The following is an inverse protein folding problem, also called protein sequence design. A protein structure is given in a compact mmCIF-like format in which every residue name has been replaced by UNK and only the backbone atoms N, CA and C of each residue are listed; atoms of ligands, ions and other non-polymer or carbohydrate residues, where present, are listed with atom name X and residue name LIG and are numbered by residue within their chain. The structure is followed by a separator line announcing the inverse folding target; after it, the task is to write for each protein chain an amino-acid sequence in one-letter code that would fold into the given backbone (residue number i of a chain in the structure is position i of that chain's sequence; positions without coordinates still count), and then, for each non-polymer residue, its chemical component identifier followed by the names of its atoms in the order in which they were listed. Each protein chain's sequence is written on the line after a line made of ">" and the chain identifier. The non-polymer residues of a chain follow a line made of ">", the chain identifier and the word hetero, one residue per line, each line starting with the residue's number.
data_IF_891607108810
#
_entry.id   IF_891607108810
#
_cell.length_a   1.000
_cell.length_b   1.000
_cell.length_c   1.000
_cell.angle_alpha   90.00
_cell.angle_beta   90.00
_cell.angle_gamma   90.00
#
_symmetry.space_group_name_H-M   'P 1'
#
loop_
_entity.id
_entity.type
_entity.pdbx_description
1 polymer ?
#
# COMPACT_ATOMS: atom_id res chain seq x y z
N UNK A 1 -7.59 11.76 -0.42
CA UNK A 1 -8.86 10.96 -1.16
C UNK A 1 -9.47 10.57 0.18
N UNK A 2 -10.50 10.00 0.20
CA UNK A 2 -11.09 9.46 1.12
C UNK A 2 -12.51 8.10 0.00
N UNK A 3 -11.75 7.45 -0.19
CA UNK A 3 -13.12 6.60 -1.00
C UNK A 3 -13.86 5.59 -0.06
N UNK A 4 -15.20 5.27 -0.65
CA UNK A 4 -16.14 4.55 0.34
C UNK A 4 -16.41 3.54 -0.62
N UNK A 5 -16.76 2.56 -0.32
CA UNK A 5 -17.20 1.79 -1.01
C UNK A 5 -18.46 1.00 -0.24
N UNK A 6 -19.75 1.24 -0.57
CA UNK A 6 -20.85 1.01 -0.19
C UNK A 6 -21.56 -0.37 -0.78
N UNK A 7 -21.98 -1.83 -0.13
CA UNK A 7 -22.11 -3.18 -1.03
C UNK A 7 -23.28 -3.42 0.65
N UNK A 8 -24.56 -3.71 -0.07
CA UNK A 8 -26.00 -4.27 0.38
C UNK A 8 -26.37 -6.10 0.08
N UNK A 9 -26.06 -7.14 0.95
CA UNK A 9 -26.19 -7.94 0.42
C UNK A 9 -27.65 -8.91 0.88
N UNK A 10 -28.14 -9.84 0.45
CA UNK A 10 -29.87 -10.29 0.45
C UNK A 10 -29.79 -10.48 2.20
N UNK A 11 -30.79 -10.54 2.50
CA UNK A 11 -31.65 -11.02 3.46
C UNK A 11 -31.36 -11.80 4.77
N UNK A 12 -29.78 -12.85 4.39
CA UNK A 12 -29.54 -13.72 5.20
C UNK A 12 -28.61 -12.86 6.16
N UNK A 13 -28.07 -11.74 6.38
CA UNK A 13 -27.01 -11.12 7.11
C UNK A 13 -27.62 -10.06 8.33
N UNK A 14 -29.41 -10.35 8.45
CA UNK A 14 -30.65 -9.10 8.86
C UNK A 14 -29.58 -8.11 9.63
N UNK A 15 -29.01 -8.46 10.62
CA UNK A 15 -28.59 -7.50 11.50
C UNK A 15 -27.10 -7.44 10.96
N UNK A 16 -25.93 -7.12 10.41
CA UNK A 16 -24.73 -7.07 10.24
C UNK A 16 -24.21 -5.68 9.41
N UNK A 17 -24.32 -4.15 10.34
CA UNK A 17 -23.00 -3.80 9.20
C UNK A 17 -21.31 -3.52 9.53
N UNK A 18 -21.11 -3.91 8.58
CA UNK A 18 -19.25 -4.04 8.70
C UNK A 18 -18.47 -2.66 7.63
N UNK A 19 -17.95 -1.85 8.28
CA UNK A 19 -16.94 -0.82 8.50
C UNK A 19 -15.61 -1.69 8.44
N UNK A 20 -15.17 -1.13 6.73
CA UNK A 20 -13.15 -2.20 7.10
C UNK A 20 -12.52 -0.38 7.04
N UNK A 21 -11.80 0.28 7.44
CA UNK A 21 -10.86 0.67 7.28
C UNK A 21 -9.96 0.32 6.86
N UNK A 22 -8.82 1.53 5.62
CA UNK A 22 -7.58 1.17 5.30
C UNK A 22 -8.31 -0.43 4.39
N UNK A 23 -9.56 -0.18 4.05
CA UNK A 23 -9.70 -1.56 2.84
C UNK A 23 -8.69 -2.13 2.52
N UNK A 24 -7.76 -1.31 1.44
CA UNK A 24 -6.43 -1.78 0.95
C UNK A 24 -5.37 -3.34 1.71
N UNK A 25 -5.61 -2.84 3.11
CA UNK A 25 -4.89 -4.25 3.73
C UNK A 25 -5.88 -5.84 3.87
N UNK A 26 -7.02 -6.00 3.49
CA UNK A 26 -8.47 -6.41 3.55
C UNK A 26 -7.41 -7.46 2.49
N UNK A 27 -7.21 -6.68 1.49
CA UNK A 27 -6.62 -7.38 0.04
C UNK A 27 -5.27 -7.48 -0.23
N UNK A 28 -4.39 -7.70 0.81
CA UNK A 28 -3.13 -7.88 1.11
C UNK A 28 -3.08 -8.80 1.41
N UNK A 29 -4.15 -10.08 1.69
CA UNK A 29 -4.48 -11.28 2.36
C UNK A 29 -4.58 -12.47 1.30
N UNK A 30 -3.36 -12.95 0.47
CA UNK A 30 -3.82 -13.34 -0.84
C UNK A 30 -3.32 -14.90 -0.01
N UNK A 31 -3.36 -15.07 0.60
CA UNK A 31 -3.11 -16.56 1.22
C UNK A 31 -4.43 -17.00 2.47
N UNK A 32 -5.24 -17.05 2.71
CA UNK A 32 -5.87 -17.98 4.00
C UNK A 32 -5.74 -19.57 3.09
N UNK A 33 -4.70 -20.08 3.98
CA UNK A 33 -4.38 -21.44 3.69
C UNK A 33 -5.30 -22.56 4.56
N UNK A 34 -6.05 -23.15 4.26
CA UNK A 34 -6.84 -24.54 4.86
C UNK A 34 -6.21 -25.62 4.02
N UNK A 35 -7.10 -26.66 4.67
CA UNK A 35 -7.09 -28.27 4.39
C UNK A 35 -7.92 -28.32 3.25
N UNK A 36 -7.76 -29.10 2.27
CA UNK A 36 -9.33 -29.52 1.46
C UNK A 36 -10.19 -30.13 2.31
N UNK A 37 -10.15 -31.05 3.01
CA UNK A 37 -10.29 -31.97 4.25
C UNK A 37 -11.63 -31.11 4.99
N UNK A 38 -11.20 -29.82 5.32
CA UNK A 38 -12.07 -28.89 6.03
C UNK A 38 -12.80 -28.18 4.97
N UNK A 39 -12.20 -27.87 3.93
CA UNK A 39 -13.48 -27.27 2.99
C UNK A 39 -14.93 -28.25 2.81
N UNK A 40 -14.47 -29.90 2.19
CA UNK A 40 -15.05 -30.75 1.69
C UNK A 40 -16.19 -31.08 2.76
N UNK A 41 -15.55 -31.07 4.38
CA UNK A 41 -15.96 -31.15 5.62
C UNK A 41 -17.37 -30.25 5.64
N UNK A 42 -17.37 -28.71 5.74
CA UNK A 42 -17.69 -27.85 5.69
C UNK A 42 -18.76 -27.45 4.58
N UNK A 43 -18.64 -28.07 3.25
CA UNK A 43 -19.52 -27.94 2.19
C UNK A 43 -20.67 -29.12 2.70
N UNK A 44 -20.16 -30.16 3.24
CA UNK A 44 -21.16 -31.34 3.46
C UNK A 44 -21.95 -31.28 4.75
N UNK A 45 -21.42 -30.76 5.76
CA UNK A 45 -21.95 -30.60 7.03
C UNK A 45 -22.50 -29.50 7.84
N UNK A 46 -21.59 -28.24 6.96
CA UNK A 46 -21.68 -26.93 7.68
C UNK A 46 -23.37 -26.65 7.44
N UNK A 47 -23.74 -25.53 8.16
CA UNK A 47 -25.04 -25.31 7.94
C UNK A 47 -25.24 -24.00 6.99
N UNK A 48 -26.82 -23.46 6.56
CA UNK A 48 -26.72 -22.63 5.44
C UNK A 48 -25.80 -21.96 5.46
N UNK A 49 -25.36 -20.92 6.43
CA UNK A 49 -24.64 -19.84 6.36
C UNK A 49 -23.07 -20.31 6.09
N UNK A 50 -22.48 -21.12 6.66
CA UNK A 50 -21.21 -21.62 6.14
C UNK A 50 -21.12 -22.29 5.15
N UNK A 51 -22.35 -23.29 4.18
CA UNK A 51 -22.19 -23.80 3.15
C UNK A 51 -22.11 -22.45 2.14
N UNK A 52 -22.82 -21.43 2.23
CA UNK A 52 -22.95 -20.32 1.58
C UNK A 52 -21.25 -19.21 1.05
N UNK A 53 -20.70 -19.16 2.65
CA UNK A 53 -19.46 -18.64 2.45
C UNK A 53 -18.52 -19.70 1.82
N UNK A 54 -18.67 -20.79 2.46
CA UNK A 54 -17.42 -21.87 1.39
C UNK A 54 -17.94 -21.80 0.23
N UNK A 55 -18.75 -21.99 -0.46
CA UNK A 55 -19.11 -22.12 -1.96
C UNK A 55 -18.07 -21.16 -2.48
N UNK A 56 -18.84 -19.60 -2.06
CA UNK A 56 -18.09 -18.11 -2.36
C UNK A 56 -16.85 -18.60 -2.64
N UNK A 57 -16.07 -18.36 -1.48
CA UNK A 57 -14.61 -18.93 -1.36
C UNK A 57 -14.10 -19.43 -2.30
N UNK A 58 -14.47 -20.80 -2.43
CA UNK A 58 -14.28 -22.12 -3.15
C UNK A 58 -13.59 -21.64 -4.79
N UNK A 59 -15.04 -20.55 -5.05
CA UNK A 59 -14.80 -19.96 -6.63
C UNK A 59 -13.74 -19.02 -6.99
N UNK A 60 -12.92 -19.08 -5.64
CA UNK A 60 -11.90 -17.78 -6.05
C UNK A 60 -10.58 -18.50 -5.19
N UNK A 61 -10.54 -19.93 -5.49
CA UNK A 61 -8.98 -20.64 -5.01
C UNK A 61 -8.43 -21.57 -5.61
N UNK A 62 -7.68 -21.60 -5.06
CA UNK A 62 -6.24 -22.40 -6.24
C UNK A 62 -5.94 -24.28 -4.50
N UNK A 63 -6.18 -24.88 -5.18
CA UNK A 63 -5.94 -26.32 -4.77
C UNK A 63 -4.60 -27.00 -4.82
N UNK A 64 -4.09 -27.23 -4.01
CA UNK A 64 -2.59 -27.69 -3.77
C UNK A 64 -2.39 -29.11 -2.73
N UNK A 65 -2.27 -30.36 -3.57
CA UNK A 65 -2.06 -31.43 -2.93
C UNK A 65 -3.76 -31.27 -1.31
N UNK A 66 -3.37 -31.44 0.22
CA UNK A 66 -4.31 -31.12 0.59
C UNK A 66 -4.55 -30.00 1.28
N UNK A 67 -3.81 -28.79 0.09
CA UNK A 67 -3.94 -27.52 0.81
C UNK A 67 -5.13 -26.61 -0.51
N UNK A 68 -5.54 -25.74 0.13
CA UNK A 68 -6.55 -24.49 -0.60
C UNK A 68 -5.80 -23.61 -0.18
N UNK A 69 -5.93 -22.54 -0.97
CA UNK A 69 -5.23 -21.06 -0.95
C UNK A 69 -6.90 -20.37 -1.67
N UNK A 70 -7.38 -18.97 -0.66
CA UNK A 70 -8.03 -18.54 -1.08
C UNK A 70 -7.88 -17.16 -1.15
N UNK A 71 -8.13 -16.28 -2.48
CA UNK A 71 -8.02 -15.25 -2.84
C UNK A 71 -8.92 -14.24 -2.23
N UNK A 72 -8.49 -12.71 -1.88
CA UNK A 72 -9.29 -11.72 -0.46
C UNK A 72 -10.92 -12.09 -1.13
N UNK A 73 -12.04 -12.10 -0.07
CA UNK A 73 -13.11 -11.31 -0.84
C UNK A 73 -13.62 -11.16 0.10
N UNK A 74 -14.61 -9.86 -0.02
CA UNK A 74 -15.01 -8.82 0.62
C UNK A 74 -16.10 -9.79 1.32
N UNK A 75 -16.27 -9.69 2.42
CA UNK A 75 -17.21 -10.21 3.51
C UNK A 75 -18.48 -10.30 3.42
N UNK A 76 -19.14 -11.11 3.31
CA UNK A 76 -20.41 -10.75 3.39
C UNK A 76 -21.18 -10.17 4.71
N UNK A 77 -22.06 -8.59 4.64
CA UNK A 77 -22.61 -8.17 5.20
C UNK A 77 -23.80 -7.57 5.40
N UNK A 78 -25.09 -7.41 5.33
CA UNK A 78 -26.44 -6.42 5.44
C UNK A 78 -26.01 -5.21 4.76
N UNK A 79 -24.88 -4.58 5.35
CA UNK A 79 -24.16 -3.28 4.55
C UNK A 79 -22.68 -3.63 4.88
N UNK A 80 -21.78 -3.82 3.80
CA UNK A 80 -20.42 -3.36 3.79
C UNK A 80 -19.84 -1.91 3.24
N UNK A 81 -19.53 -1.33 4.61
CA UNK A 81 -18.10 -0.08 3.83
C UNK A 81 -16.97 -0.18 3.85
N UNK A 82 -15.83 0.12 2.33
CA UNK A 82 -14.90 -0.38 2.47
C UNK A 82 -14.48 1.07 2.21
N UNK A 83 -13.76 1.59 3.42
CA UNK A 83 -12.73 3.31 3.65
C UNK A 83 -11.35 2.88 3.12
N UNK A 84 -11.26 3.01 2.22
CA UNK A 84 -9.61 3.45 2.14
C UNK A 84 -9.18 4.77 1.37
N UNK A 85 -7.96 5.90 2.11
CA UNK A 85 -7.27 6.70 1.48
C UNK A 85 -6.66 6.84 0.20
N UNK A 86 -6.70 5.62 -0.37
CA UNK A 86 -5.30 5.52 -1.23
C UNK A 86 -5.52 3.94 -2.19
N UNK A 87 -6.91 3.51 -1.71
CA UNK A 87 -7.64 2.69 -3.26
C UNK A 87 -7.46 3.53 -4.26
N UNK A 88 -7.03 2.42 -5.35
CA UNK A 88 -7.46 2.95 -6.68
C UNK A 88 -8.89 2.57 -7.13
N UNK A 89 -9.68 3.32 -8.26
CA UNK A 89 -10.38 2.97 -8.65
C UNK A 89 -10.29 2.02 -9.37
N UNK A 90 -9.82 1.66 -10.18
CA UNK A 90 -9.48 0.34 -11.01
C UNK A 90 -9.20 -1.01 -10.17
N UNK A 91 -9.06 -0.77 -8.86
CA UNK A 91 -8.93 -2.27 -8.23
C UNK A 91 -10.18 -2.52 -7.61
N UNK A 92 -11.13 -1.64 -8.06
CA UNK A 92 -12.72 -1.85 -7.61
C UNK A 92 -13.54 -2.79 -8.77
N UNK A 93 -12.97 -2.72 -9.98
CA UNK A 93 -13.09 -3.50 -10.61
C UNK A 93 -12.70 -5.41 -11.06
N UNK A 94 -11.05 -5.17 -10.55
CA UNK A 94 -11.10 -6.08 -9.77
C UNK A 94 -11.27 -6.86 -8.70
N UNK A 95 -12.10 -6.69 -7.83
CA UNK A 95 -12.38 -6.64 -6.54
C UNK A 95 -13.24 -8.24 -6.93
N UNK A 96 -13.57 -9.42 -5.91
CA UNK A 96 -14.59 -10.44 -6.04
C UNK A 96 -15.56 -9.87 -5.35
N UNK A 97 -16.40 -9.07 -5.48
CA UNK A 97 -17.47 -8.61 -5.35
C UNK A 97 -18.77 -9.15 -6.08
N UNK A 98 -19.85 -10.02 -5.45
CA UNK A 98 -21.01 -10.79 -5.84
C UNK A 98 -21.27 -9.89 -6.83
N UNK A 99 -22.05 -10.33 -8.39
CA UNK A 99 -22.19 -9.82 -9.42
C UNK A 99 -24.29 -9.12 -8.57
N UNK A 100 -24.41 -9.49 -7.68
CA UNK A 100 -25.77 -9.03 -7.31
C UNK A 100 -25.92 -8.30 -6.43
N UNK A 101 -24.46 -7.67 -6.04
CA UNK A 101 -24.66 -6.75 -5.27
C UNK A 101 -24.41 -5.14 -5.37
N UNK A 102 -25.27 -4.58 -5.19
CA UNK A 102 -25.18 -3.31 -5.80
C UNK A 102 -24.02 -2.39 -4.69
N UNK A 103 -23.19 -1.72 -5.66
CA UNK A 103 -21.88 -1.13 -5.32
C UNK A 103 -22.07 0.15 -5.37
N UNK A 104 -21.51 1.09 -4.95
CA UNK A 104 -22.07 2.74 -4.39
C UNK A 104 -20.46 3.14 -4.11
N UNK A 105 -19.90 3.72 -4.76
CA UNK A 105 -18.24 4.74 -4.72
C UNK A 105 -18.71 6.50 -4.38
N UNK A 106 -18.30 6.31 -3.34
CA UNK A 106 -18.24 8.06 -2.58
C UNK A 106 -16.70 8.14 -2.33
N UNK A 107 -16.41 9.46 -3.18
CA UNK A 107 -15.08 10.45 -3.02
C UNK A 107 -14.86 11.32 -1.93
N UNK A 108 -14.75 11.89 -0.76
CA UNK A 108 -14.07 12.70 -0.11
C UNK A 108 -12.95 12.79 -0.67
N UNK A 109 -13.19 14.63 -1.31
CA UNK A 109 -12.11 15.43 -1.97
C UNK A 109 -11.29 15.82 -0.61
N UNK A 110 -10.03 15.74 -0.84
CA UNK A 110 -8.83 17.10 0.02
C UNK A 110 -8.00 17.55 -0.92
N UNK A 111 -7.49 18.73 -0.38
CA UNK A 111 -6.95 19.86 -1.26
C UNK A 111 -5.71 19.47 -0.99
N UNK A 112 -5.04 19.49 -1.91
CA UNK A 112 -3.35 18.92 -2.59
C UNK A 112 -2.49 19.96 -2.90
N UNK A 113 -2.22 20.31 -1.59
CA UNK A 113 -1.08 21.78 -1.71
C UNK A 113 0.34 21.34 -2.09
N UNK A 114 0.70 20.25 -1.75
CA UNK A 114 2.41 20.34 -1.63
C UNK A 114 2.74 20.22 -3.40
N UNK A 115 4.30 20.53 -3.02
CA UNK A 115 5.00 20.00 -4.07
C UNK A 115 5.43 18.90 -4.53
N UNK A 116 5.53 18.87 -6.00
CA UNK A 116 5.74 17.39 -6.50
C UNK A 116 7.05 17.66 -6.97
N UNK A 117 8.23 16.92 -6.56
CA UNK A 117 9.45 16.97 -7.62
C UNK A 117 9.62 15.46 -7.57
N UNK A 118 10.19 14.91 -8.81
CA UNK A 118 10.14 13.10 -9.21
C UNK A 118 11.67 13.08 -9.72
N UNK A 119 11.92 11.97 -9.68
CA UNK A 119 13.61 11.48 -10.42
C UNK A 119 12.54 10.64 -11.64
N UNK A 120 13.27 11.28 -12.94
CA UNK A 120 13.02 10.84 -13.86
C UNK A 120 13.57 9.62 -14.35
N UNK A 121 14.50 8.97 -13.55
CA UNK A 121 15.20 7.74 -13.48
C UNK A 121 14.78 7.04 -12.67
N UNK A 122 14.70 5.14 -13.17
CA UNK A 122 14.18 3.96 -12.03
C UNK A 122 15.71 3.73 -11.01
N UNK A 123 14.97 3.53 -9.86
CA UNK A 123 16.33 2.87 -8.84
C UNK A 123 15.99 1.47 -8.82
N UNK A 124 16.76 0.66 -10.02
CA UNK A 124 16.56 -0.62 -9.46
C UNK A 124 17.35 -1.05 -8.23
N UNK A 125 16.76 -2.62 -7.57
CA UNK A 125 17.62 -2.83 -6.67
C UNK A 125 18.57 -3.66 -6.81
N UNK A 126 18.65 -3.50 -8.09
CA UNK A 126 19.97 -4.59 -8.22
C UNK A 126 21.06 -3.72 -8.67
N UNK A 127 21.14 -2.68 -8.95
CA UNK A 127 21.54 -1.58 -8.95
C UNK A 127 22.40 -0.57 -7.56
N UNK A 128 21.75 -0.90 -7.27
CA UNK A 128 21.54 -0.38 -5.42
C UNK A 128 22.92 0.20 -5.43
N UNK A 129 24.24 -0.33 -5.01
CA UNK A 129 25.30 0.28 -4.66
C UNK A 129 25.86 1.18 -6.04
N UNK A 130 25.77 1.75 -7.09
CA UNK A 130 25.31 2.75 -7.85
C UNK A 130 25.09 4.08 -7.61
N UNK A 131 23.37 3.83 -6.85
CA UNK A 131 22.68 4.83 -7.22
C UNK A 131 22.29 5.37 -5.69
N UNK A 132 22.56 4.26 -4.53
CA UNK A 132 22.75 4.72 -3.09
C UNK A 132 23.06 5.56 -2.39
N UNK A 133 24.60 5.92 -2.91
CA UNK A 133 25.45 6.90 -2.60
C UNK A 133 24.84 8.53 -3.13
N UNK A 134 24.80 8.11 -4.02
CA UNK A 134 23.92 9.86 -5.12
C UNK A 134 22.67 10.10 -4.43
N UNK A 135 21.72 9.03 -4.02
CA UNK A 135 20.80 9.06 -3.57
C UNK A 135 20.97 9.72 -2.20
N UNK A 136 21.86 9.69 -1.30
CA UNK A 136 21.93 9.95 0.12
C UNK A 136 22.54 11.36 -0.11
N UNK A 137 23.36 11.60 -1.00
CA UNK A 137 23.94 12.84 -1.44
C UNK A 137 22.96 14.03 -1.47
N UNK A 138 22.10 13.47 -2.50
CA UNK A 138 21.23 14.76 -2.94
C UNK A 138 19.46 14.42 -1.86
N UNK A 139 19.76 13.77 -1.21
CA UNK A 139 18.56 14.07 0.00
C UNK A 139 19.33 14.96 1.19
N UNK A 140 20.85 14.93 1.47
CA UNK A 140 21.79 15.65 2.00
C UNK A 140 21.02 17.08 1.67
N UNK A 141 21.40 17.22 0.36
CA UNK A 141 21.81 18.43 -0.67
C UNK A 141 20.23 19.08 -0.31
N UNK A 142 19.18 18.56 0.06
CA UNK A 142 17.97 19.11 0.13
C UNK A 142 17.15 19.07 1.22
N UNK A 143 17.59 18.84 2.66
CA UNK A 143 17.73 18.65 3.65
C UNK A 143 16.83 20.06 4.60
N UNK A 144 15.64 20.31 4.69
CA UNK A 144 15.40 21.55 4.83
C UNK A 144 14.04 21.04 6.15
N UNK A 145 14.14 22.04 7.14
CA UNK A 145 13.09 21.61 8.70
C UNK A 145 13.25 20.15 8.69
N UNK A 146 11.98 19.55 9.19
CA UNK A 146 11.84 18.45 9.57
C UNK A 146 12.04 17.13 8.39
N UNK A 147 12.34 16.07 8.26
CA UNK A 147 12.50 15.38 6.84
C UNK A 147 11.72 13.69 7.02
N UNK A 148 10.81 13.64 6.57
CA UNK A 148 10.47 12.12 6.74
C UNK A 148 10.71 11.66 5.18
N UNK A 149 11.34 10.04 5.73
CA UNK A 149 11.85 9.47 4.34
C UNK A 149 10.87 7.91 4.42
N UNK A 150 10.43 7.93 3.38
CA UNK A 150 9.47 6.69 3.16
C UNK A 150 10.59 5.72 2.32
N UNK A 151 11.40 4.95 3.19
CA UNK A 151 12.44 3.99 2.76
C UNK A 151 11.62 2.75 1.93
N UNK A 152 12.31 2.00 0.96
CA UNK A 152 11.14 0.91 0.25
C UNK A 152 12.03 -0.64 0.98
N UNK A 153 12.66 -0.84 2.17
CA UNK A 153 13.05 -2.09 2.91
C UNK A 153 14.17 -1.47 3.74
N UNK A 154 14.30 -2.89 4.93
CA UNK A 154 15.18 -2.38 5.75
C UNK A 154 16.69 -2.18 5.48
N UNK A 155 17.45 -2.72 4.30
CA UNK A 155 18.72 -2.55 4.01
C UNK A 155 18.67 -1.33 3.73
N UNK A 156 17.78 -0.90 2.78
CA UNK A 156 18.08 1.07 2.95
C UNK A 156 17.53 1.81 3.94
N UNK A 157 17.31 1.20 4.70
CA UNK A 157 16.29 2.03 6.05
C UNK A 157 17.82 2.04 6.71
N UNK A 158 18.23 0.94 7.17
CA UNK A 158 19.77 0.97 8.11
C UNK A 158 21.09 2.56 7.12
N UNK A 159 20.80 1.92 5.73
CA UNK A 159 22.02 2.72 5.07
C UNK A 159 21.78 4.23 5.30
N UNK A 160 20.46 4.44 5.12
CA UNK A 160 19.74 5.85 5.19
C UNK A 160 20.16 6.30 7.13
N UNK A 161 19.67 5.89 7.57
CA UNK A 161 19.98 5.79 9.21
C UNK A 161 21.56 6.06 9.61
N UNK A 162 22.47 5.34 8.89
CA UNK A 162 23.67 4.97 9.19
C UNK A 162 24.11 6.28 8.79
N UNK A 163 24.01 6.80 7.46
CA UNK A 163 24.51 8.06 6.83
C UNK A 163 24.14 9.02 7.39
N UNK A 164 23.39 9.72 8.24
CA UNK A 164 22.37 10.43 8.60
C UNK A 164 22.85 11.01 10.39
N UNK A 165 22.98 9.75 10.99
CA UNK A 165 22.98 10.04 12.50
C UNK A 165 24.32 10.70 12.89
N UNK A 166 25.20 10.24 12.01
CA UNK A 166 26.68 11.31 12.81
C UNK A 166 26.55 13.03 12.28
N UNK A 167 25.38 13.32 11.67
CA UNK A 167 25.45 14.99 11.74
C UNK A 167 23.89 15.55 11.92
N UNK A 168 22.89 14.44 12.27
CA UNK A 168 21.61 14.83 12.74
C UNK A 168 20.45 13.95 13.92
N UNK A 169 19.92 13.89 14.56
CA UNK A 169 19.25 13.20 15.18
C UNK A 169 18.41 12.82 14.66
N UNK A 170 18.45 11.63 14.47
CA UNK A 170 17.73 10.44 13.37
C UNK A 170 16.96 9.64 14.15
N UNK A 171 16.03 9.00 13.75
CA UNK A 171 14.90 7.69 14.25
C UNK A 171 14.55 7.32 12.97
N UNK A 172 14.72 5.56 13.31
CA UNK A 172 14.64 5.14 12.45
C UNK A 172 13.59 3.39 12.57
N UNK A 173 12.54 2.97 11.92
CA UNK A 173 11.95 1.91 12.24
C UNK A 173 13.15 0.69 12.28
N UNK A 174 14.02 0.50 11.77
CA UNK A 174 15.07 -0.45 11.65
C UNK A 174 15.35 -0.78 13.73
N UNK A 175 16.25 0.53 13.91
CA UNK A 175 16.85 0.68 15.10
C UNK A 175 15.84 1.02 16.19
N UNK A 176 14.57 1.36 16.25
CA UNK A 176 13.53 1.89 17.14
C UNK A 176 12.59 1.31 17.11
N UNK A 177 12.23 1.32 18.34
CA UNK A 177 10.52 0.60 18.24
C UNK A 177 9.56 1.47 18.11
N UNK A 178 10.12 2.76 18.80
CA UNK A 178 8.95 4.23 19.04
C UNK A 178 9.65 5.63 18.16
N UNK A 179 9.31 5.88 17.02
CA UNK A 179 10.00 7.37 16.66
C UNK A 179 10.33 8.18 17.52
N UNK A 180 11.23 8.72 17.75
CA UNK A 180 11.67 10.03 18.54
C UNK A 180 10.81 11.07 18.03
N UNK A 181 10.16 11.88 18.64
CA UNK A 181 9.53 12.46 18.20
C UNK A 181 9.79 14.14 18.19
N UNK A 182 11.27 14.77 18.50
CA UNK A 182 11.98 15.70 18.04
C UNK A 182 12.77 15.23 17.09
N UNK A 183 12.88 14.21 16.55
CA UNK A 183 13.92 13.98 16.07
C UNK A 183 13.61 14.84 14.03
N UNK A 184 14.85 15.34 13.68
CA UNK A 184 15.19 16.00 12.86
C UNK A 184 14.69 14.93 11.51
N UNK A 185 15.20 13.84 11.32
CA UNK A 185 15.28 12.75 10.03
C UNK A 185 15.01 11.62 10.81
N UNK A 186 13.14 11.27 10.70
CA UNK A 186 12.59 9.86 10.78
C UNK A 186 12.85 9.29 8.97
N UNK A 187 13.06 8.10 9.72
CA UNK A 187 13.23 6.83 8.72
C UNK A 187 12.15 5.66 8.54
N UNK A 188 11.10 5.78 7.65
CA UNK A 188 10.31 4.52 8.13
C UNK A 188 10.23 3.38 6.66
N UNK A 189 10.21 2.30 7.14
CA UNK A 189 10.32 0.79 6.11
C UNK A 189 8.70 0.91 5.19
N UNK A 190 8.60 1.06 4.29
CA UNK A 190 7.23 0.44 3.74
C UNK A 190 6.69 -0.76 3.92
N UNK A 191 5.84 -1.55 4.52
CA UNK A 191 4.99 -2.41 4.64
C UNK A 191 6.24 -2.86 6.09
N UNK A 192 7.04 -1.96 7.10
CA UNK A 192 7.71 -2.49 7.87
C UNK A 192 7.26 -2.03 9.18
N UNK A 193 7.71 -1.68 10.20
CA UNK A 193 7.40 -1.74 11.79
C UNK A 193 6.13 -0.22 11.91
N UNK A 194 6.91 0.68 11.22
CA UNK A 194 6.10 2.17 11.47
C UNK A 194 4.93 2.15 10.30
N UNK A 195 5.38 0.89 9.19
CA UNK A 195 4.40 1.40 8.09
C UNK A 195 2.74 1.44 9.02
N UNK A 196 2.72 0.80 9.74
CA UNK A 196 1.20 1.26 10.12
C UNK A 196 0.82 1.25 11.88
N UNK A 197 0.16 1.59 12.59
CA UNK A 197 -0.17 1.28 14.09
C UNK A 197 0.34 2.57 14.39
N UNK A 198 1.21 3.61 13.99
CA UNK A 198 2.78 4.45 14.85
C UNK A 198 2.05 5.59 13.98
N UNK A 199 1.95 6.68 14.91
CA UNK A 199 2.05 8.06 14.70
C UNK A 199 3.44 8.64 14.72
N UNK A 200 3.47 8.62 13.23
CA UNK A 200 4.84 9.59 12.98
C UNK A 200 4.32 11.07 12.84
N UNK A 201 5.09 11.92 13.53
CA UNK A 201 5.32 13.66 13.54
C UNK A 201 5.03 13.87 11.98
N UNK A 202 4.12 14.83 11.72
CA UNK A 202 4.46 15.97 10.87
C UNK A 202 6.10 16.97 10.50
N UNK A 203 5.91 16.09 8.72
CA UNK A 203 7.31 16.69 8.36
C UNK A 203 7.49 17.96 7.26
N UNK A 204 8.33 18.51 6.98
CA UNK A 204 8.27 19.69 5.86
C UNK A 204 8.88 19.15 4.69
N UNK A 205 9.44 17.99 4.78
CA UNK A 205 10.24 17.57 3.51
C UNK A 205 9.77 16.00 3.55
N UNK A 206 9.38 15.23 2.42
CA UNK A 206 9.26 13.75 2.43
C UNK A 206 9.94 12.90 1.18
N UNK A 207 10.86 12.24 1.61
CA UNK A 207 11.43 11.25 0.50
C UNK A 207 10.85 10.23 -0.03
N UNK A 208 10.44 9.89 -0.88
CA UNK A 208 9.61 8.70 -1.09
C UNK A 208 10.50 7.68 -2.27
N UNK A 209 10.89 6.64 -1.16
CA UNK A 209 11.29 5.73 -2.30
C UNK A 209 10.42 4.64 -2.63
N UNK A 210 10.37 4.07 -3.88
CA UNK A 210 9.39 2.91 -3.96
C UNK A 210 10.03 1.82 -4.02
N UNK A 211 9.06 1.04 -2.92
CA UNK A 211 8.89 -0.46 -2.88
C UNK A 211 8.36 -1.56 -3.98
N UNK A 212 9.27 -1.43 -5.09
CA UNK A 212 8.72 -2.78 -5.78
C UNK A 212 8.52 -3.91 -5.03
N UNK A 213 7.37 -4.86 -5.21
CA UNK A 213 6.94 -6.34 -4.29
C UNK A 213 8.70 -6.84 -4.37
N UNK A 214 9.59 -6.67 -3.85
CA UNK A 214 10.43 -7.14 -3.17
C UNK A 214 10.32 -8.40 -3.82
N UNK A 215 11.60 -8.96 -4.26
CA UNK A 215 11.53 -10.51 -4.83
C UNK A 215 11.24 -11.49 -3.71
N UNK A 216 9.78 -11.81 -3.74
CA UNK A 216 9.31 -12.28 -3.13
C UNK A 216 9.75 -13.92 -3.07
N UNK A 217 10.08 -14.43 -2.21
CA UNK A 217 10.44 -15.98 -2.03
C UNK A 217 9.55 -16.66 -3.24
N UNK A 218 10.70 -17.32 -4.18
CA UNK A 218 9.66 -17.75 -5.24
C UNK A 218 8.04 -17.65 -4.91
N UNK A 219 6.76 -16.94 -5.46
CA UNK A 219 5.80 -17.56 -5.41
C UNK A 219 5.51 -18.70 -5.91
N UNK A 220 4.89 -19.93 -5.18
CA UNK A 220 4.72 -20.98 -5.35
C UNK A 220 4.67 -21.44 -6.63
N UNK A 221 5.73 -21.92 -7.61
CA UNK A 221 5.62 -21.92 -9.03
C UNK A 221 4.01 -22.26 -9.44
N UNK A 222 3.19 -22.76 -8.78
CA UNK A 222 2.16 -23.32 -9.22
C UNK A 222 0.88 -21.74 -9.12
N UNK A 223 0.95 -20.90 -7.56
CA UNK A 223 0.87 -19.73 -7.76
C UNK A 223 1.07 -18.73 -9.23
N UNK A 224 2.51 -18.96 -9.70
CA UNK A 224 2.58 -18.14 -10.44
C UNK A 224 1.98 -18.81 -12.11
N UNK A 225 1.22 -19.79 -11.76
CA UNK A 225 0.76 -20.83 -13.24
C UNK A 225 -0.74 -20.18 -12.90
N UNK A 226 -1.17 -20.15 -11.73
CA UNK A 226 -2.45 -19.57 -11.83
C UNK A 226 -2.63 -17.98 -11.63
N UNK A 227 -2.12 -17.27 -11.60
CA UNK A 227 -1.97 -16.18 -11.82
C UNK A 227 -2.26 -15.63 -13.06
N UNK A 228 -3.52 -15.26 -13.49
CA UNK A 228 -3.54 -14.26 -14.68
C UNK A 228 -2.95 -13.04 -14.98
N UNK A 229 -3.25 -12.26 -15.89
CA UNK A 229 -2.84 -10.72 -16.12
C UNK A 229 -3.70 -10.05 -15.23
N UNK A 230 -4.92 -10.28 -14.70
CA UNK A 230 -5.89 -9.52 -14.27
C UNK A 230 -5.49 -9.54 -12.44
N UNK A 231 -4.77 -10.45 -12.14
CA UNK A 231 -4.05 -10.70 -10.63
C UNK A 231 -2.83 -10.27 -10.67
N UNK A 232 -2.16 -9.89 -11.61
CA UNK A 232 -1.16 -9.31 -12.03
C UNK A 232 -1.30 -7.99 -11.95
N UNK A 233 -1.89 -7.21 -12.72
CA UNK A 233 -2.85 -5.78 -12.44
C UNK A 233 -3.17 -5.58 -10.81
N UNK A 234 -3.99 -6.72 -10.78
CA UNK A 234 -4.46 -6.21 -9.15
C UNK A 234 -3.33 -6.15 -8.31
N UNK A 235 -2.16 -6.97 -8.18
CA UNK A 235 -1.10 -6.73 -7.50
C UNK A 235 -0.32 -5.62 -7.78
N UNK A 236 -0.19 -5.02 -9.07
CA UNK A 236 0.76 -3.84 -9.08
C UNK A 236 0.08 -2.51 -8.47
N UNK A 237 -1.24 -2.56 -8.65
CA UNK A 237 -2.23 -1.47 -8.21
C UNK A 237 -2.45 -1.17 -6.25
N UNK A 238 -2.26 -2.92 -6.04
CA UNK A 238 -2.07 -2.75 -4.46
C UNK A 238 -0.88 -2.23 -4.05
N UNK A 239 0.09 -2.79 -4.38
CA UNK A 239 1.55 -2.02 -4.15
C UNK A 239 1.84 -0.64 -4.49
N UNK A 240 1.15 0.08 -6.01
CA UNK A 240 0.63 0.98 -5.53
C UNK A 240 0.13 1.82 -4.80
N UNK A 241 -0.88 1.75 -4.25
CA UNK A 241 -1.69 2.27 -3.09
C UNK A 241 -0.85 2.05 -2.07
N UNK A 242 0.19 1.10 -1.90
CA UNK A 242 0.67 0.73 -0.10
C UNK A 242 1.78 1.63 -0.13
N UNK A 243 2.78 1.93 -1.44
CA UNK A 243 3.73 2.98 -1.35
C UNK A 243 3.22 4.44 -1.33
N UNK A 244 1.75 4.73 -1.70
CA UNK A 244 1.64 6.21 -1.34
C UNK A 244 1.13 6.45 -0.04
N UNK A 245 0.35 5.24 0.58
CA UNK A 245 -0.17 5.21 1.81
C UNK A 245 1.18 5.55 2.71
N UNK A 246 2.37 4.76 2.70
CA UNK A 246 3.85 4.79 3.25
C UNK A 246 4.35 6.51 2.84
N UNK A 247 4.09 7.48 2.03
CA UNK A 247 4.30 8.52 1.72
C UNK A 247 3.31 9.54 2.57
N UNK A 248 2.46 9.14 2.43
CA UNK A 248 1.71 10.02 3.90
C UNK A 248 1.77 10.32 5.13
N UNK A 249 2.87 9.06 6.04
CA UNK A 249 2.34 8.49 6.85
C UNK A 249 3.27 10.23 7.58
N UNK A 250 4.24 10.59 7.26
CA UNK A 250 4.22 12.17 7.80
C UNK A 250 3.31 13.28 6.98
N UNK A 251 3.04 13.48 6.49
CA UNK A 251 2.19 14.28 6.06
C UNK A 251 0.93 14.89 6.39
N UNK A 252 1.06 15.18 7.58
CA UNK A 252 0.04 15.30 8.49
C UNK A 252 -1.20 16.25 8.79
N UNK A 253 -0.10 17.64 8.79
CA UNK A 253 -1.32 18.77 8.20
C UNK A 253 -1.62 19.49 6.88
N UNK A 254 -2.76 19.11 6.76
CA UNK A 254 -2.98 19.20 5.28
C UNK A 254 -2.97 20.40 5.00
N UNK A 255 -3.44 21.48 5.74
CA UNK A 255 -3.38 23.03 5.73
C UNK A 255 -1.65 23.61 4.83
N UNK A 256 -0.64 23.22 5.45
CA UNK A 256 0.54 23.41 5.42
C UNK A 256 0.89 22.79 4.00
N UNK A 257 2.33 23.47 2.69
CA UNK A 257 2.86 22.96 1.86
C UNK A 257 4.12 22.04 2.14
N UNK A 258 3.77 20.72 1.85
CA UNK A 258 5.12 19.84 1.97
C UNK A 258 5.78 19.88 0.56
N UNK A 259 7.04 19.28 0.68
CA UNK A 259 7.62 19.00 -0.32
C UNK A 259 7.72 17.85 -0.72
N UNK A 260 7.46 17.23 -1.33
CA UNK A 260 7.37 15.42 -1.74
C UNK A 260 8.48 15.42 -2.97
N UNK A 261 9.51 13.95 -2.21
CA UNK A 261 10.16 14.05 -3.65
C UNK A 261 10.71 12.38 -3.91
N UNK A 262 9.89 12.28 -4.98
CA UNK A 262 9.92 11.15 -5.84
C UNK A 262 11.35 10.59 -6.01
N UNK A 263 12.03 9.57 -5.11
CA UNK A 263 13.15 8.93 -5.63
C UNK A 263 13.17 8.01 -6.80
N UNK A 264 12.11 7.97 -6.67
CA UNK A 264 11.96 6.55 -8.58
C UNK A 264 10.83 7.01 -9.02
N UNK A 265 10.75 7.24 -10.32
CA UNK A 265 9.89 7.52 -11.44
C UNK A 265 8.60 6.67 -11.10
N UNK A 266 8.95 4.89 -10.64
CA UNK A 266 7.08 4.71 -10.41
C UNK A 266 6.69 4.87 -9.10
N UNK A 267 7.26 5.92 -8.05
CA UNK A 267 6.45 6.29 -7.26
C UNK A 267 5.85 7.40 -7.34
N UNK A 268 6.23 8.80 -8.55
CA UNK A 268 5.72 9.21 -8.87
C UNK A 268 4.77 9.14 -9.42
N UNK A 269 4.37 7.84 -10.13
CA UNK A 269 3.25 7.18 -11.57
C UNK A 269 2.49 6.55 -10.34
N UNK A 270 2.86 5.86 -9.42
CA UNK A 270 1.66 5.00 -8.53
C UNK A 270 1.38 6.63 -8.00
N UNK A 271 1.35 7.61 -7.23
CA UNK A 271 0.92 8.62 -6.59
C UNK A 271 -0.33 9.06 -7.69
N UNK A 272 -0.13 9.04 -9.00
CA UNK A 272 -0.89 9.50 -10.22
C UNK A 272 -1.59 9.07 -10.74
N UNK A 273 -2.14 7.53 -10.16
CA UNK A 273 -2.79 6.84 -10.56
C UNK A 273 -4.01 6.65 -9.09
N UNK A 274 -3.15 6.73 -8.18
CA UNK A 274 -4.42 7.10 -6.60
C UNK A 274 -5.15 7.87 -6.97
N UNK A 275 -4.54 9.30 -7.45
CA UNK A 275 -5.31 10.40 -7.49
C UNK A 275 -5.41 10.79 -8.32
N UNK A 276 -7.01 10.92 -8.67
CA UNK A 276 -7.23 11.57 -10.11
C UNK A 276 -6.16 13.24 -10.16
N UNK A 277 -5.98 13.07 -11.78
CA UNK A 277 -5.39 13.96 -12.22
C UNK A 277 -5.53 15.51 -11.50
N UNK A 278 -6.95 15.21 -11.93
CA UNK A 278 -7.69 16.52 -11.35
C UNK A 278 -7.79 17.31 -10.41
N UNK A 279 -6.99 16.81 -8.87
CA UNK A 279 -6.69 17.25 -7.25
C UNK A 279 -5.45 17.43 -7.52
N UNK A 280 -4.51 16.81 -8.52
CA UNK A 280 -3.20 16.62 -8.10
C UNK A 280 -2.88 18.01 -9.35
N UNK A 281 -3.47 18.51 -10.21
CA UNK A 281 -3.36 19.42 -10.76
C UNK A 281 -2.79 20.99 -10.67
N UNK A 282 -3.33 21.10 -9.08
CA UNK A 282 -2.66 22.56 -9.19
C UNK A 282 -1.21 22.77 -8.06
N UNK A 283 -0.60 21.27 -8.25
CA UNK A 283 0.24 21.21 -7.15
C UNK A 283 1.58 22.12 -8.67
N UNK A 284 2.62 22.29 -7.73
CA UNK A 284 3.78 22.48 -8.15
C UNK A 284 4.25 21.17 -8.34
N UNK A 285 5.33 21.17 -9.86
CA UNK A 285 5.77 20.47 -10.34
C UNK A 285 7.08 20.52 -11.11
N UNK A 286 8.27 19.57 -10.60
CA UNK A 286 9.28 19.14 -11.00
C UNK A 286 10.04 18.26 -11.25
N UNK A 287 11.09 18.34 -12.40
CA UNK A 287 11.66 16.58 -12.39
C UNK A 287 13.08 16.93 -12.43
N UNK A 288 13.57 15.77 -12.03
CA UNK A 288 15.49 15.58 -11.23
C UNK A 288 15.64 14.44 -12.25
N UNK A 289 17.15 14.49 -12.44
CA UNK A 289 17.58 13.10 -13.00
C UNK A 289 18.92 12.51 -11.90
N UNK A 290 18.47 11.79 -10.95
CA UNK A 290 19.81 11.10 -10.12
C UNK A 290 20.74 10.14 -10.49
N UNK A 291 20.46 9.62 -12.01
CA UNK A 291 21.57 8.85 -13.13
C UNK A 291 21.22 9.20 -13.89
N UNK A 292 22.06 9.57 -14.78
CA UNK A 292 22.22 9.44 -15.71
C UNK A 292 22.35 7.74 -16.32
N UNK A 293 21.56 7.35 -17.48
CA UNK A 293 21.57 6.39 -17.75
C UNK A 293 22.35 6.38 -19.27
#
# INVERSE_FOLDING_TARGET
>A
MLMVLYLATPDAFKNALLVIDEADSLFEQWSIVCELDKVRYLLKYGDKIAKRVVRRLVKNCIAFGKWVFFKPIVPLARVTFLVSATLIPEFLELMPIPEDVPCRTFYVKSEFKDRLVWNCSLLKWEERESWTPKALEFIEAHLTGRVGIASRNYRLTKAIHDYFQNKYEVTSDYYHERPKRDAKIIVWTTRGKWYRGISLPDTDVIFCFYQYPLDAPPLNPYLIKAIDERDVKYFQLLNDAVNVQSYFRSNRIRRREHIMYFMDRRGYTALNRVFPRAWVRKCKREWFRLCNQ
#
